data_IF_368493712773
#
_entry.id   IF_368493712773
#
_cell.length_a   1.000
_cell.length_b   1.000
_cell.length_c   1.000
_cell.angle_alpha   90.00
_cell.angle_beta   90.00
_cell.angle_gamma   90.00
#
_symmetry.space_group_name_H-M   'P 1'
#
loop_
_entity.id
_entity.type
_entity.pdbx_description
1 polymer ?
#
# COMPACT_ATOMS: atom_id res chain seq x y z
N UNK A 1 -8.80 -2.52 8.33
CA UNK A 1 -9.04 -1.62 7.10
C UNK A 1 -8.83 -0.02 7.89
N UNK A 2 -9.51 0.29 9.24
CA UNK A 2 -8.98 1.69 9.78
C UNK A 2 -7.43 1.65 9.49
N UNK A 3 -6.76 1.09 10.37
CA UNK A 3 -5.50 1.03 10.70
C UNK A 3 -4.53 1.12 9.06
N UNK A 4 -5.00 0.90 8.24
CA UNK A 4 -3.96 0.94 6.65
C UNK A 4 -4.23 2.24 6.33
N UNK A 5 -5.17 3.03 6.55
CA UNK A 5 -5.79 4.59 6.09
C UNK A 5 -5.11 5.60 6.83
N UNK A 6 -4.76 5.48 8.27
CA UNK A 6 -4.23 6.12 8.72
C UNK A 6 -2.63 6.16 8.78
N UNK A 7 -2.39 4.77 8.75
CA UNK A 7 -0.89 4.54 8.22
C UNK A 7 -0.69 5.63 6.80
N UNK A 8 -1.31 5.29 5.69
CA UNK A 8 -1.21 6.90 4.64
C UNK A 8 -0.78 7.80 5.11
N UNK A 9 -2.28 8.63 6.13
CA UNK A 9 -2.11 9.83 6.59
C UNK A 9 -1.08 10.23 7.33
N UNK A 10 -0.16 9.51 8.27
CA UNK A 10 1.27 9.30 9.02
C UNK A 10 2.02 9.80 7.90
N UNK A 11 2.02 8.41 6.99
CA UNK A 11 3.62 8.77 5.93
C UNK A 11 3.25 9.76 4.73
N UNK A 12 2.22 10.49 4.65
CA UNK A 12 1.91 11.43 3.74
C UNK A 12 2.71 12.71 4.88
N UNK A 13 2.10 12.29 6.09
CA UNK A 13 2.17 14.07 6.78
C UNK A 13 3.71 13.59 7.38
N UNK A 14 4.33 12.38 7.31
CA UNK A 14 5.84 12.26 7.74
C UNK A 14 6.55 13.21 6.36
N UNK A 15 6.46 12.94 5.87
CA UNK A 15 6.95 12.85 3.68
C UNK A 15 6.60 14.89 3.86
N UNK A 16 5.88 15.15 4.10
CA UNK A 16 5.26 16.69 4.45
C UNK A 16 6.13 17.61 5.45
N UNK A 17 6.68 17.36 6.27
CA UNK A 17 7.00 17.35 7.37
C UNK A 17 8.54 17.25 7.54
N UNK A 18 9.31 16.61 6.64
CA UNK A 18 10.53 16.13 6.50
C UNK A 18 10.95 17.39 5.05
N UNK A 19 9.91 17.69 4.22
CA UNK A 19 10.11 18.50 3.30
C UNK A 19 10.32 19.92 3.87
N UNK A 20 9.60 20.47 4.84
CA UNK A 20 9.34 21.25 5.74
C UNK A 20 10.53 21.58 6.35
N UNK A 21 11.52 20.49 6.99
CA UNK A 21 12.27 20.53 8.12
C UNK A 21 13.23 21.01 6.76
N UNK A 22 14.07 20.41 6.11
CA UNK A 22 14.82 20.37 5.01
C UNK A 22 14.68 21.57 4.22
N UNK A 23 13.50 22.68 3.65
CA UNK A 23 13.74 24.08 3.31
C UNK A 23 13.81 24.72 4.24
N UNK A 24 13.36 24.59 5.75
CA UNK A 24 13.66 25.52 6.93
C UNK A 24 15.47 25.68 7.55
N UNK A 25 15.51 24.49 7.30
CA UNK A 25 17.00 24.20 8.60
C UNK A 25 18.06 23.55 7.55
N UNK A 26 17.71 22.60 6.55
CA UNK A 26 18.76 21.67 5.99
C UNK A 26 20.36 22.78 5.25
N UNK A 27 20.91 21.51 5.39
CA UNK A 27 21.89 21.40 4.60
C UNK A 27 21.65 21.04 3.59
N UNK A 28 22.39 21.73 2.20
CA UNK A 28 22.18 22.05 0.87
C UNK A 28 22.67 21.19 0.38
N UNK A 29 23.40 19.86 0.83
CA UNK A 29 23.87 19.05 -0.04
C UNK A 29 22.86 17.93 -1.17
N UNK A 30 23.54 18.00 -2.49
CA UNK A 30 22.62 17.15 -3.26
C UNK A 30 22.02 16.11 -2.96
N UNK A 31 22.96 15.01 -2.35
CA UNK A 31 23.38 13.88 -1.40
C UNK A 31 22.13 13.86 -0.80
N UNK A 32 21.43 14.95 0.52
CA UNK A 32 20.94 14.55 1.19
C UNK A 32 19.12 14.79 0.77
N UNK A 33 19.50 16.16 -0.71
CA UNK A 33 18.27 15.96 -1.51
C UNK A 33 17.55 14.78 -2.82
N UNK A 34 18.64 14.02 -2.61
CA UNK A 34 19.01 12.82 -3.27
C UNK A 34 17.89 11.61 -2.66
N UNK A 35 18.51 11.38 -1.45
CA UNK A 35 17.87 10.71 -0.70
C UNK A 35 16.57 10.95 -0.11
N UNK A 36 15.99 12.19 0.08
CA UNK A 36 14.99 12.07 0.42
C UNK A 36 14.16 12.12 -0.42
N UNK A 37 14.32 12.40 -1.98
CA UNK A 37 13.26 12.41 -3.19
C UNK A 37 13.28 10.62 -3.40
N UNK A 38 13.93 10.03 -3.26
CA UNK A 38 14.38 8.69 -3.54
C UNK A 38 13.56 7.82 -2.16
N UNK A 39 13.73 8.08 -0.44
CA UNK A 39 12.70 7.73 -0.01
C UNK A 39 11.31 7.88 -0.12
N UNK A 40 10.98 9.03 -0.37
CA UNK A 40 9.21 9.67 -0.86
C UNK A 40 8.57 9.38 -2.19
N UNK A 41 9.83 8.28 -3.19
CA UNK A 41 9.01 7.99 -4.32
C UNK A 41 9.23 6.36 -3.84
N UNK A 42 9.78 6.20 -2.66
CA UNK A 42 9.45 4.34 -2.68
C UNK A 42 8.39 4.23 -1.80
N UNK A 43 8.16 5.24 -0.53
CA UNK A 43 6.80 5.91 0.01
C UNK A 43 5.83 5.97 -0.72
N UNK A 44 5.61 6.71 -1.59
CA UNK A 44 4.66 6.83 -2.81
C UNK A 44 4.31 5.57 -3.62
N UNK A 45 5.40 5.12 -4.04
CA UNK A 45 5.05 3.70 -4.79
C UNK A 45 4.05 2.77 -3.56
N UNK A 46 4.87 2.65 -2.91
CA UNK A 46 4.16 1.46 -1.78
C UNK A 46 2.95 1.78 -0.80
N UNK A 47 2.40 3.45 -0.96
CA UNK A 47 0.60 3.77 -0.69
C UNK A 47 0.20 3.47 -2.28
N UNK A 48 0.44 3.18 -3.40
CA UNK A 48 -0.16 3.43 -4.35
C UNK A 48 -0.39 2.18 -4.61
N UNK A 49 0.70 0.82 -4.20
CA UNK A 49 0.73 0.17 -4.91
C UNK A 49 -0.66 -0.66 -4.03
N UNK A 50 -0.71 -0.62 -2.37
CA UNK A 50 -1.69 -0.76 -1.27
C UNK A 50 -2.90 -0.08 -1.73
N UNK A 51 -3.01 1.05 -2.72
CA UNK A 51 -4.56 1.56 -2.64
C UNK A 51 -5.12 0.91 -4.17
N UNK A 52 -3.67 0.26 -5.00
CA UNK A 52 -4.22 -0.39 -6.20
C UNK A 52 -4.76 -2.08 -5.45
N UNK A 53 -4.23 -2.35 -4.86
CA UNK A 53 -4.65 -3.69 -4.09
C UNK A 53 -6.08 -3.46 -3.42
N UNK A 54 -6.57 -2.92 -2.51
CA UNK A 54 -7.28 -2.52 -2.13
C UNK A 54 -8.48 -1.98 -3.01
N UNK A 55 -8.25 -1.64 -4.31
CA UNK A 55 -8.67 -1.35 -5.36
C UNK A 55 -9.47 -2.67 -5.85
N UNK A 56 -8.62 -3.57 -5.89
CA UNK A 56 -8.98 -4.71 -6.34
C UNK A 56 -9.65 -5.65 -5.61
N UNK A 57 -9.37 -5.36 -4.38
CA UNK A 57 -9.65 -6.97 -2.83
C UNK A 57 -10.81 -6.28 -2.17
N UNK A 58 -11.06 -4.98 -2.08
CA UNK A 58 -11.64 -3.77 -0.89
C UNK A 58 -10.71 -4.05 0.41
N UNK A 59 -9.32 -4.76 0.81
CA UNK A 59 -9.20 -5.51 1.82
C UNK A 59 -7.46 -4.61 1.54
N UNK A 60 -6.71 -4.58 0.79
CA UNK A 60 -5.59 -3.93 0.59
C UNK A 60 -4.48 -5.28 0.38
N UNK A 61 -3.24 -5.48 0.36
CA UNK A 61 -2.28 -6.59 0.13
C UNK A 61 -2.72 -7.73 0.82
N UNK A 62 -3.27 -8.98 -0.32
CA UNK A 62 -3.91 -9.70 0.89
C UNK A 62 -3.20 -11.29 -0.02
N UNK A 63 -3.59 -12.50 0.33
CA UNK A 63 -3.00 -13.81 -0.45
C UNK A 63 -4.08 -13.75 -1.79
N UNK A 64 -5.53 -13.20 -1.55
CA UNK A 64 -6.06 -13.20 -3.18
C UNK A 64 -5.49 -12.05 -3.75
N UNK A 65 -4.99 -10.98 -3.31
CA UNK A 65 -4.38 -10.54 -4.56
C UNK A 65 -2.94 -10.87 -4.85
N UNK A 66 -2.03 -11.30 -4.51
CA UNK A 66 -0.74 -12.04 -4.81
C UNK A 66 -1.82 -13.49 -5.86
N UNK A 67 -2.25 -14.14 -5.39
CA UNK A 67 -3.11 -14.88 -6.32
C UNK A 67 -3.49 -14.36 -7.64
N UNK A 68 -4.34 -13.36 -7.36
CA UNK A 68 -5.51 -12.93 -8.58
C UNK A 68 -3.89 -11.60 -9.14
N UNK A 69 -3.11 -11.59 -9.12
CA UNK A 69 -1.87 -10.82 -10.10
C UNK A 69 -1.30 -11.92 -10.59
N UNK A 70 -0.89 -12.93 -9.78
CA UNK A 70 0.14 -13.83 -10.42
C UNK A 70 -0.81 -14.70 -11.49
N UNK A 71 -1.80 -15.01 -11.45
CA UNK A 71 -2.58 -16.28 -11.90
C UNK A 71 -3.95 -16.03 -13.00
N UNK A 72 -4.68 -14.50 -12.48
CA UNK A 72 -5.57 -13.72 -13.27
C UNK A 72 -5.92 -12.66 -14.06
N UNK A 73 -4.23 -12.16 -14.46
CA UNK A 73 -4.13 -11.51 -15.53
C UNK A 73 -4.47 -11.82 -16.56
N UNK A 74 -4.58 -13.27 -17.15
CA UNK A 74 -4.41 -13.55 -18.60
C UNK A 74 -6.20 -13.66 -19.25
N UNK A 75 -6.67 -12.55 -18.42
CA UNK A 75 -8.02 -12.41 -19.27
C UNK A 75 -9.21 -11.12 -18.18
N UNK A 76 -8.20 -10.24 -17.90
CA UNK A 76 -9.06 -9.07 -17.34
C UNK A 76 -8.99 -8.04 -18.40
N UNK A 77 -9.96 -7.37 -18.94
CA UNK A 77 -9.90 -6.26 -19.75
C UNK A 77 -8.98 -5.11 -19.07
N UNK A 78 -7.83 -5.10 -19.19
CA UNK A 78 -6.89 -4.19 -18.97
C UNK A 78 -7.18 -2.50 -19.24
N UNK A 79 -8.03 -1.89 -19.87
CA UNK A 79 -8.35 -1.03 -20.53
C UNK A 79 -8.98 -0.09 -19.51
N UNK A 80 -9.68 -0.86 -18.65
CA UNK A 80 -10.50 -0.05 -17.59
C UNK A 80 -9.60 0.42 -16.53
N UNK A 81 -8.22 -0.21 -16.44
CA UNK A 81 -7.09 0.38 -15.30
C UNK A 81 -6.54 1.10 -15.81
N UNK A 82 -6.19 1.18 -16.92
CA UNK A 82 -5.24 1.70 -17.91
C UNK A 82 -5.43 3.58 -16.79
N UNK A 83 -6.50 4.17 -16.95
CA UNK A 83 -7.03 5.24 -16.30
C UNK A 83 -6.32 5.61 -15.23
N UNK A 84 -7.18 4.75 -13.78
CA UNK A 84 -6.26 4.93 -12.75
C UNK A 84 -4.69 4.78 -12.35
N UNK A 85 -4.21 4.10 -13.09
CA UNK A 85 -2.67 3.50 -13.54
C UNK A 85 -2.20 5.23 -13.85
N UNK A 86 -2.72 5.56 -15.00
CA UNK A 86 -2.01 7.17 -15.06
C UNK A 86 -2.69 7.98 -14.36
N UNK A 87 -3.69 8.31 -13.69
CA UNK A 87 -3.88 8.97 -12.74
C UNK A 87 -2.87 9.08 -11.31
N UNK A 88 -2.50 7.81 -10.60
CA UNK A 88 -1.47 7.34 -9.92
C UNK A 88 -0.22 8.01 -10.64
N UNK A 89 0.36 7.63 -11.50
CA UNK A 89 1.64 8.03 -11.94
C UNK A 89 1.71 9.89 -11.89
N UNK A 90 0.85 9.86 -12.44
CA UNK A 90 0.85 11.65 -12.68
C UNK A 90 0.79 12.28 -11.15
N UNK A 91 -0.18 11.93 -10.70
CA UNK A 91 0.23 12.45 -9.12
C UNK A 91 1.35 12.38 -7.99
N UNK A 92 2.20 10.54 -8.44
CA UNK A 92 3.04 10.79 -7.93
C UNK A 92 4.22 12.03 -9.02
N UNK A 93 4.48 11.96 -10.17
CA UNK A 93 5.26 13.07 -10.67
C UNK A 93 5.00 13.91 -10.22
N UNK A 94 3.38 14.52 -9.82
CA UNK A 94 3.43 15.87 -9.11
C UNK A 94 4.24 16.27 -8.11
N UNK A 95 3.89 15.07 -7.23
CA UNK A 95 4.13 15.32 -5.79
C UNK A 95 5.75 15.39 -5.37
N UNK A 96 6.33 14.67 -6.06
CA UNK A 96 7.83 14.38 -5.98
C UNK A 96 8.58 15.84 -7.14
N UNK A 97 7.91 16.47 -7.83
CA UNK A 97 8.20 17.59 -8.70
C UNK A 97 7.87 18.75 -7.73
N UNK A 98 7.08 18.51 -6.93
CA UNK A 98 6.15 20.10 -5.82
C UNK A 98 7.44 19.77 -4.53
N UNK A 99 7.34 18.52 -4.64
CA UNK A 99 8.91 18.38 -3.16
C UNK A 99 10.23 19.08 -3.54
N UNK A 100 10.30 18.46 -5.05
CA UNK A 100 12.22 19.14 -5.42
C UNK A 100 11.43 20.79 -5.36
N UNK A 101 10.59 21.14 -6.05
CA UNK A 101 10.25 22.96 -6.33
C UNK A 101 10.87 23.30 -5.07
N UNK A 102 9.84 22.75 -4.16
CA UNK A 102 9.92 23.07 -2.72
C UNK A 102 11.23 23.75 -2.05
N UNK A 103 12.18 22.35 -2.28
CA UNK A 103 13.58 22.22 -1.83
C UNK A 103 14.30 23.13 -2.97
N UNK A 104 14.11 23.08 -3.96
CA UNK A 104 15.30 24.30 -4.19
C UNK A 104 15.01 26.05 -3.97
N UNK A 105 13.33 25.98 -3.20
CA UNK A 105 12.91 27.94 -3.21
C UNK A 105 14.24 28.32 -2.16
N UNK A 106 14.85 29.50 -3.00
CA UNK A 106 15.92 30.59 -2.12
C UNK A 106 15.59 30.93 -0.86
N UNK A 107 16.05 29.79 0.25
CA UNK A 107 15.33 30.66 1.66
C UNK A 107 16.52 31.53 2.31
N UNK A 108 16.49 32.88 1.99
CA UNK A 108 17.22 33.27 2.89
C UNK A 108 17.76 33.48 4.08
N UNK A 109 18.90 33.07 4.35
CA UNK A 109 19.79 33.62 5.41
C UNK A 109 18.68 33.26 6.83
N UNK A 110 18.98 31.69 7.22
CA UNK A 110 19.17 30.80 8.50
C UNK A 110 20.33 30.05 8.68
N UNK A 111 20.95 30.14 9.67
CA UNK A 111 22.03 29.00 9.85
C UNK A 111 21.57 27.43 9.55
N UNK A 112 22.04 27.05 8.48
CA UNK A 112 21.79 25.76 7.98
C UNK A 112 22.28 24.45 9.31
N UNK A 113 21.82 23.75 9.41
CA UNK A 113 21.98 22.27 10.47
C UNK A 113 22.45 21.08 9.48
N UNK A 114 23.37 20.81 9.86
CA UNK A 114 23.61 19.50 9.37
C UNK A 114 22.36 18.11 9.83
N UNK A 115 22.27 18.54 11.11
CA UNK A 115 21.40 17.43 11.76
C UNK A 115 20.16 18.05 11.50
N UNK A 116 19.67 18.77 11.13
CA UNK A 116 18.13 19.25 10.52
C UNK A 116 18.00 18.73 8.72
N UNK A 117 18.80 17.99 8.60
CA UNK A 117 19.12 17.37 7.12
C UNK A 117 18.98 15.87 7.06
N UNK A 118 19.31 15.22 8.50
CA UNK A 118 19.87 14.21 8.70
C UNK A 118 18.13 13.64 9.72
N UNK A 119 17.55 14.44 10.14
CA UNK A 119 16.23 14.42 10.88
C UNK A 119 15.02 14.18 9.79
N UNK A 120 15.19 15.43 8.52
CA UNK A 120 14.50 15.32 7.65
C UNK A 120 14.84 13.48 7.10
N UNK A 121 15.61 12.92 6.29
CA UNK A 121 15.97 11.37 5.41
C UNK A 121 15.22 10.75 6.60
N UNK A 122 15.61 10.48 8.24
CA UNK A 122 15.06 9.93 9.23
C UNK A 122 13.84 9.86 8.88
N UNK A 123 13.06 10.71 9.08
CA UNK A 123 11.77 10.86 8.66
C UNK A 123 11.23 10.59 7.83
N UNK A 124 12.02 10.45 6.58
CA UNK A 124 11.39 9.92 4.68
C UNK A 124 11.30 8.43 5.38
N UNK A 125 12.72 7.83 5.84
CA UNK A 125 12.72 6.69 5.73
C UNK A 125 11.67 5.88 6.73
N UNK A 126 11.00 6.29 7.66
CA UNK A 126 10.13 6.28 9.02
C UNK A 126 8.74 6.28 8.03
N UNK A 127 8.44 7.01 7.28
CA UNK A 127 7.73 7.47 6.72
C UNK A 127 7.61 5.90 5.70
N UNK A 128 8.78 5.33 5.17
CA UNK A 128 8.76 4.53 4.12
C UNK A 128 8.11 3.05 5.40
N UNK A 129 8.97 2.90 6.36
CA UNK A 129 8.33 1.83 7.28
C UNK A 129 6.63 1.88 7.63
N UNK A 130 6.21 2.82 7.94
CA UNK A 130 4.83 2.94 8.71
C UNK A 130 3.71 2.89 7.42
N UNK A 131 4.60 2.76 5.89
CA UNK A 131 3.43 2.30 4.46
C UNK A 131 3.03 1.12 5.02
N UNK A 132 1.65 1.17 4.13
CA UNK A 132 0.40 -0.36 5.17
C UNK A 132 0.86 -1.08 3.90
N UNK A 133 1.51 -1.12 3.16
CA UNK A 133 1.87 -2.16 2.34
C UNK A 133 3.10 -3.10 3.08
N UNK A 134 4.24 -2.19 3.40
CA UNK A 134 4.94 -2.90 4.49
C UNK A 134 4.50 -3.28 5.88
N UNK A 135 3.33 -2.65 6.19
CA UNK A 135 2.96 -3.03 7.63
C UNK A 135 2.30 -4.21 7.22
N UNK A 136 1.65 -4.69 6.13
CA UNK A 136 0.91 -6.15 5.84
C UNK A 136 1.35 -7.10 5.61
N UNK A 137 2.63 -6.86 5.05
CA UNK A 137 3.38 -7.74 4.30
C UNK A 137 4.53 -8.30 5.65
N UNK A 138 4.89 -7.50 6.72
CA UNK A 138 5.55 -7.84 8.15
C UNK A 138 4.68 -8.37 8.31
N UNK A 139 3.32 -8.57 9.04
CA UNK A 139 2.34 -8.95 9.37
C UNK A 139 1.96 -10.52 8.79
N UNK A 140 2.17 -10.80 7.58
CA UNK A 140 1.93 -12.09 6.99
C UNK A 140 3.17 -12.86 7.20
N UNK A 141 4.30 -12.43 7.43
CA UNK A 141 5.18 -13.58 7.89
C UNK A 141 5.11 -14.01 9.22
N UNK A 142 4.26 -13.88 10.01
CA UNK A 142 3.64 -14.39 10.91
C UNK A 142 3.04 -15.73 10.63
N UNK A 143 3.31 -17.12 11.50
CA UNK A 143 2.55 -17.67 11.17
C UNK A 143 1.09 -18.00 11.01
N UNK A 144 0.21 -18.53 10.88
CA UNK A 144 -1.11 -18.16 11.28
C UNK A 144 -1.25 -18.77 12.65
N UNK A 145 -2.38 -18.30 13.82
CA UNK A 145 -2.29 -18.81 14.84
C UNK A 145 -2.70 -20.41 14.76
N UNK A 146 -1.68 -20.70 15.41
CA UNK A 146 -1.87 -22.84 15.37
C UNK A 146 -3.36 -23.14 15.64
N UNK A 147 -3.83 -23.03 13.99
CA UNK A 147 -5.58 -23.50 14.08
C UNK A 147 -5.62 -25.24 15.12
N UNK A 148 -5.43 -25.66 16.11
CA UNK A 148 -5.57 -26.78 16.61
C UNK A 148 -6.41 -27.89 15.54
N UNK A 149 -7.40 -27.00 15.24
CA UNK A 149 -8.02 -28.24 14.01
C UNK A 149 -9.37 -28.92 14.95
N UNK A 150 -9.19 -28.64 16.61
CA UNK A 150 -10.32 -29.52 17.56
C UNK A 150 -11.87 -29.12 16.51
N UNK A 151 -11.77 -28.25 16.61
CA UNK A 151 -13.46 -27.56 15.99
C UNK A 151 -13.34 -27.76 14.42
N UNK A 152 -12.45 -28.76 13.79
CA UNK A 152 -13.22 -29.24 11.95
C UNK A 152 -14.38 -30.27 12.82
N UNK A 153 -14.61 -30.83 14.02
CA UNK A 153 -15.60 -31.76 13.87
C UNK A 153 -16.92 -31.43 14.30
N UNK A 154 -17.03 -29.38 14.81
CA UNK A 154 -17.37 -28.62 15.08
C UNK A 154 -19.18 -28.27 14.24
N UNK A 155 -18.03 -27.51 13.29
CA UNK A 155 -18.54 -27.12 12.01
C UNK A 155 -18.82 -28.38 10.60
N UNK A 156 -17.76 -29.39 10.59
CA UNK A 156 -18.00 -30.10 9.85
C UNK A 156 -19.76 -31.38 9.54
N UNK A 157 -20.33 -30.92 8.50
CA UNK A 157 -21.87 -31.41 8.97
C UNK A 157 -21.18 -32.14 7.29
N UNK A 158 -21.53 -33.69 7.97
CA UNK A 158 -20.87 -34.95 6.90
C UNK A 158 -22.56 -35.24 6.14
N UNK A 159 -22.53 -35.01 5.20
CA UNK A 159 -23.58 -34.72 4.08
C UNK A 159 -24.12 -36.34 4.15
N UNK A 160 -25.96 -36.35 3.93
CA UNK A 160 -26.09 -37.63 4.05
C UNK A 160 -25.95 -37.87 2.37
N UNK A 161 -25.37 -39.00 2.12
CA UNK A 161 -24.85 -39.85 0.67
C UNK A 161 -26.47 -40.61 -0.04
N UNK A 162 -27.49 -40.46 1.08
CA UNK A 162 -29.15 -40.41 0.10
C UNK A 162 -30.11 -39.61 0.30
N UNK A 163 -30.42 -39.09 -0.57
CA UNK A 163 -31.56 -38.35 -0.14
C UNK A 163 -32.73 -39.46 -0.10
N UNK A 164 -33.52 -39.15 1.17
CA UNK A 164 -34.60 -40.21 1.13
C UNK A 164 -35.97 -39.20 0.37
N UNK A 165 -36.30 -40.53 -0.57
CA UNK A 165 -37.60 -39.25 -1.47
C UNK A 165 -36.67 -38.30 -2.10
N UNK A 166 -36.20 -38.66 -3.43
CA UNK A 166 -35.80 -37.50 -4.20
C UNK A 166 -37.24 -36.39 -4.57
N UNK A 167 -37.51 -35.48 -4.47
CA UNK A 167 -37.87 -34.27 -5.19
C UNK A 167 -37.34 -33.95 -6.34
N UNK A 168 -37.63 -33.36 -7.26
CA UNK A 168 -36.52 -32.48 -8.40
C UNK A 168 -36.70 -31.33 -7.53
N UNK A 169 -36.02 -30.78 -6.92
CA UNK A 169 -35.29 -29.74 -6.41
C UNK A 169 -34.22 -28.86 -7.72
N UNK A 170 -34.74 -27.79 -8.01
CA UNK A 170 -33.83 -26.50 -9.43
C UNK A 170 -32.91 -25.93 -8.36
N UNK A 171 -31.90 -26.48 -8.76
CA UNK A 171 -30.83 -25.96 -8.07
C UNK A 171 -29.97 -25.04 -9.45
N UNK A 172 -30.25 -23.19 -8.96
CA UNK A 172 -29.56 -22.24 -10.06
C UNK A 172 -28.47 -22.46 -9.46
N UNK A 173 -27.61 -22.97 -10.09
CA UNK A 173 -26.13 -22.13 -10.12
C UNK A 173 -25.61 -21.29 -11.30
N UNK A 174 -25.85 -20.12 -10.97
CA UNK A 174 -25.49 -18.66 -11.45
C UNK A 174 -23.75 -18.97 -11.61
N UNK A 175 -23.07 -19.69 -12.50
CA UNK A 175 -21.98 -19.09 -12.89
C UNK A 175 -21.42 -18.31 -13.87
N UNK A 176 -21.81 -17.18 -13.53
CA UNK A 176 -21.07 -16.03 -14.39
C UNK A 176 -19.82 -16.37 -15.01
N UNK A 177 -19.89 -16.30 -16.11
CA UNK A 177 -18.84 -15.98 -17.46
C UNK A 177 -18.62 -14.60 -17.47
N UNK A 178 -17.39 -14.16 -16.87
CA UNK A 178 -16.81 -13.14 -17.09
C UNK A 178 -16.41 -13.40 -18.40
#
# INVERSE_FOLDING_TARGET
>A
MQYSFVAIIISLASMVLAALIYKSKGYRAIYYASLILLAQCISLFLCLFWLGCYYFTGEGVNDAVIYTLTRSLYGADFKDYVAPFVVAVLLIGLLLFLSWRFMQGKNVQKERKHYASITAVLLTFFAVGISPALLQFTNYSKPPAEVDGSDFSRYYITPDTRINNPKYNLVYIYAESR
#
